data_IF_555724096709
#
_entry.id   IF_555724096709
#
_cell.length_a   1.000
_cell.length_b   1.000
_cell.length_c   1.000
_cell.angle_alpha   90.00
_cell.angle_beta   90.00
_cell.angle_gamma   90.00
#
_symmetry.space_group_name_H-M   'P 1'
#
loop_
_entity.id
_entity.type
_entity.pdbx_description
1 polymer ?
#
# COMPACT_ATOMS: atom_id res chain seq x y z
N UNK A 1 -22.35 38.87 -6.14
CA UNK A 1 -21.65 38.18 -5.39
C UNK A 1 -21.75 36.71 -5.22
N UNK A 2 -21.45 36.06 -5.99
CA UNK A 2 -21.65 34.87 -5.73
C UNK A 2 -20.67 33.62 -4.66
N UNK A 3 -20.79 33.78 -3.73
CA UNK A 3 -20.04 32.62 -3.07
C UNK A 3 -20.37 31.36 -3.07
N UNK A 4 -19.61 30.82 -4.16
CA UNK A 4 -19.39 29.35 -4.68
C UNK A 4 -18.34 29.03 -3.41
N UNK A 5 -19.17 28.13 -2.34
CA UNK A 5 -18.64 27.21 -1.07
C UNK A 5 -18.17 25.96 -2.40
N UNK A 6 -16.85 25.98 -2.44
CA UNK A 6 -16.68 24.93 -3.50
C UNK A 6 -16.99 23.53 -1.99
N UNK A 7 -17.62 22.35 -2.63
CA UNK A 7 -17.33 21.63 -1.56
C UNK A 7 -16.17 20.59 -2.01
N UNK A 8 -14.71 20.77 -1.08
CA UNK A 8 -13.56 20.62 -1.42
C UNK A 8 -13.72 18.63 -0.95
N UNK A 9 -14.31 18.21 -0.98
CA UNK A 9 -15.15 16.72 -0.16
C UNK A 9 -14.41 15.96 -0.91
N UNK A 10 -12.86 15.24 -0.78
CA UNK A 10 -11.82 14.43 -0.81
C UNK A 10 -13.18 13.25 -0.98
N UNK A 11 -13.11 12.30 -1.98
CA UNK A 11 -13.61 11.00 -2.24
C UNK A 11 -13.22 9.90 -0.88
N UNK A 12 -14.39 9.35 -0.13
CA UNK A 12 -14.02 9.02 1.00
C UNK A 12 -14.52 7.52 0.32
N UNK A 13 -13.70 6.69 1.03
CA UNK A 13 -14.27 4.89 0.94
C UNK A 13 -15.58 5.01 2.42
N UNK A 14 -16.60 4.16 2.55
CA UNK A 14 -17.12 3.94 2.91
C UNK A 14 -16.55 3.30 4.60
N UNK A 15 -17.47 4.11 5.34
CA UNK A 15 -16.82 3.68 6.66
C UNK A 15 -16.92 2.15 6.54
N UNK A 16 -15.94 1.51 7.81
CA UNK A 16 -15.08 -0.38 8.04
C UNK A 16 -16.98 -0.29 9.27
N UNK A 17 -17.29 -1.42 9.16
CA UNK A 17 -18.02 -1.68 10.16
C UNK A 17 -18.11 -2.32 11.24
N UNK A 18 -18.45 -1.54 12.22
CA UNK A 18 -18.49 -1.70 13.50
C UNK A 18 -18.19 -2.93 14.25
N UNK A 19 -19.00 -4.01 13.50
CA UNK A 19 -18.52 -5.54 13.91
C UNK A 19 -17.02 -5.68 14.05
N UNK A 20 -16.13 -4.94 13.31
CA UNK A 20 -14.67 -5.38 12.93
C UNK A 20 -13.59 -4.44 13.82
N UNK A 21 -13.77 -3.96 15.00
CA UNK A 21 -13.31 -2.84 15.36
C UNK A 21 -12.24 -3.53 16.15
N UNK A 22 -12.64 -5.14 16.79
CA UNK A 22 -11.57 -5.57 17.47
C UNK A 22 -10.37 -6.31 16.52
N UNK A 23 -10.49 -6.78 14.97
CA UNK A 23 -9.77 -7.27 13.90
C UNK A 23 -8.55 -6.73 13.98
N UNK A 24 -7.10 -7.45 13.38
CA UNK A 24 -6.18 -7.06 13.00
C UNK A 24 -6.39 -5.86 11.66
N UNK A 25 -5.43 -4.80 11.67
CA UNK A 25 -5.91 -3.72 10.90
C UNK A 25 -5.00 -4.00 9.18
N UNK A 26 -5.37 -3.81 7.95
CA UNK A 26 -4.75 -3.58 6.92
C UNK A 26 -4.77 -2.18 6.41
N UNK A 27 -3.45 -1.23 6.12
CA UNK A 27 -4.04 0.03 5.11
C UNK A 27 -3.81 -0.65 4.46
N UNK A 28 -4.50 0.21 2.98
CA UNK A 28 -5.34 -0.41 1.87
C UNK A 28 -4.96 0.98 0.88
N UNK A 29 -3.81 1.17 0.38
CA UNK A 29 -2.92 2.46 -0.26
C UNK A 29 -3.63 2.12 -1.55
N UNK A 30 -4.10 2.67 -2.44
CA UNK A 30 -4.90 2.88 -3.65
C UNK A 30 -3.54 3.56 -4.63
N UNK A 31 -4.09 3.36 -6.05
CA UNK A 31 -3.30 3.85 -7.02
C UNK A 31 -3.20 4.95 -7.47
N UNK A 32 -2.07 5.43 -7.97
CA UNK A 32 -2.23 6.92 -8.74
C UNK A 32 -3.33 7.16 -9.79
N UNK A 33 -3.66 8.27 -9.83
CA UNK A 33 -5.37 8.80 -10.44
C UNK A 33 -6.23 7.74 -10.05
N UNK A 34 -6.49 7.28 -8.54
CA UNK A 34 -7.72 6.98 -8.37
C UNK A 34 -7.93 7.41 -6.81
N UNK A 35 -8.87 7.16 -6.12
CA UNK A 35 -9.06 7.73 -4.53
C UNK A 35 -9.81 6.71 -3.82
N UNK A 36 -9.69 6.70 -2.46
CA UNK A 36 -10.53 5.40 -1.73
C UNK A 36 -11.48 4.63 -1.68
N UNK A 37 -12.79 5.86 -2.28
CA UNK A 37 -14.32 4.98 -3.08
C UNK A 37 -13.69 4.18 -4.02
N UNK A 38 -12.85 4.35 -5.27
CA UNK A 38 -12.78 3.82 -6.30
C UNK A 38 -11.73 2.18 -5.72
N UNK A 39 -10.66 2.87 -4.69
CA UNK A 39 -9.76 1.33 -4.34
C UNK A 39 -10.79 0.66 -3.66
N UNK A 40 -11.88 0.89 -2.85
CA UNK A 40 -12.71 0.07 -1.83
C UNK A 40 -13.16 -0.85 -3.12
N UNK A 41 -13.94 -0.19 -3.97
CA UNK A 41 -14.46 -1.24 -5.14
C UNK A 41 -13.73 -2.17 -5.74
N UNK A 42 -12.49 -1.67 -5.77
CA UNK A 42 -11.10 -2.57 -6.60
C UNK A 42 -11.02 -3.61 -6.06
N UNK A 43 -10.83 -3.26 -4.45
CA UNK A 43 -10.62 -4.50 -3.51
C UNK A 43 -12.01 -5.46 -2.71
N UNK A 44 -13.19 -5.24 -3.27
CA UNK A 44 -14.28 -5.97 -2.98
C UNK A 44 -14.00 -7.32 -2.71
N UNK A 45 -13.86 -8.05 -3.81
CA UNK A 45 -13.40 -9.27 -3.73
C UNK A 45 -12.66 -10.10 -3.37
N UNK A 46 -11.36 -9.14 -2.71
CA UNK A 46 -10.66 -9.99 -1.62
C UNK A 46 -11.15 -9.53 -0.05
N UNK A 47 -11.44 -8.25 -0.11
CA UNK A 47 -11.79 -7.92 1.13
C UNK A 47 -13.18 -8.34 1.66
N UNK A 48 -14.02 -9.42 0.59
CA UNK A 48 -15.36 -10.02 0.98
C UNK A 48 -14.85 -10.97 1.84
N UNK A 49 -13.91 -12.17 0.89
CA UNK A 49 -13.00 -12.92 1.83
C UNK A 49 -12.35 -12.87 2.83
N UNK A 50 -11.86 -11.71 3.49
CA UNK A 50 -11.08 -11.24 4.32
C UNK A 50 -11.89 -10.76 5.64
N UNK A 51 -13.35 -10.26 5.62
CA UNK A 51 -13.87 -9.60 6.44
C UNK A 51 -14.12 -9.99 7.76
N UNK A 52 -14.19 -11.25 7.60
CA UNK A 52 -14.21 -11.56 9.11
C UNK A 52 -12.82 -11.75 10.12
N UNK A 53 -11.46 -11.69 9.30
CA UNK A 53 -9.83 -11.90 9.89
C UNK A 53 -9.74 -10.43 9.90
N UNK A 54 -9.85 -9.15 9.03
CA UNK A 54 -9.19 -8.18 8.98
C UNK A 54 -10.46 -7.19 9.27
N UNK A 55 -10.15 -5.86 9.29
CA UNK A 55 -10.44 -4.48 9.08
C UNK A 55 -9.80 -3.93 8.40
N UNK A 56 -10.08 -3.33 7.38
CA UNK A 56 -9.58 -3.04 6.21
C UNK A 56 -9.44 -1.35 5.98
N UNK A 57 -8.70 -0.33 5.68
CA UNK A 57 -8.76 0.83 6.02
C UNK A 57 -8.12 1.78 5.08
N UNK A 58 -8.91 2.48 3.80
CA UNK A 58 -8.02 3.42 2.84
C UNK A 58 -8.36 4.74 2.86
N UNK A 59 -7.00 5.18 3.29
CA UNK A 59 -6.34 6.41 2.84
C UNK A 59 -6.67 7.19 1.93
N UNK A 60 -6.66 8.41 1.83
CA UNK A 60 -6.73 9.25 0.59
C UNK A 60 -5.05 9.53 0.27
N UNK A 61 -4.68 9.51 -0.40
CA UNK A 61 -3.56 10.09 -1.07
C UNK A 61 -3.68 11.92 -1.01
N UNK A 62 -2.18 12.40 -0.55
CA UNK A 62 -2.36 13.89 -0.56
C UNK A 62 -1.93 14.74 -1.84
N UNK A 63 -1.97 14.44 -2.95
CA UNK A 63 -1.60 15.08 -3.66
C UNK A 63 -2.82 15.08 -5.10
N UNK A 64 -3.20 15.73 -5.67
CA UNK A 64 -4.12 15.94 -6.95
C UNK A 64 -3.24 15.02 -7.99
N UNK A 65 -4.28 14.43 -8.74
CA UNK A 65 -3.75 13.48 -10.09
C UNK A 65 -4.67 13.99 -11.08
N UNK A 66 -4.40 13.47 -12.45
CA UNK A 66 -5.35 13.35 -13.19
C UNK A 66 -5.74 11.87 -12.89
N UNK A 67 -7.18 11.22 -13.83
CA UNK A 67 -7.13 9.93 -13.43
C UNK A 67 -6.02 9.14 -14.21
N UNK A 68 -6.13 8.15 -13.86
CA UNK A 68 -5.12 6.91 -14.73
C UNK A 68 -5.78 6.53 -15.72
N UNK A 69 -4.79 5.51 -16.56
CA UNK A 69 -5.44 5.33 -18.10
C UNK A 69 -6.88 4.51 -18.69
N UNK A 70 -6.55 3.58 -17.47
CA UNK A 70 -8.00 2.61 -17.24
C UNK A 70 -9.11 2.93 -16.37
N UNK A 71 -9.03 4.16 -15.44
CA UNK A 71 -9.81 4.41 -14.19
C UNK A 71 -10.76 4.93 -15.24
N UNK A 72 -10.70 5.98 -16.34
CA UNK A 72 -11.58 7.42 -16.90
C UNK A 72 -12.91 6.08 -17.61
N UNK A 73 -12.55 4.82 -17.88
CA UNK A 73 -13.87 3.99 -18.82
C UNK A 73 -14.84 3.64 -17.68
N UNK A 74 -15.02 3.23 -16.28
CA UNK A 74 -15.56 2.69 -15.61
C UNK A 74 -15.52 3.93 -13.88
N UNK A 75 -14.58 4.83 -13.82
CA UNK A 75 -15.00 5.71 -12.76
C UNK A 75 -14.66 6.99 -12.98
N UNK A 76 -14.80 7.78 -14.38
CA UNK A 76 -15.00 8.81 -15.10
C UNK A 76 -15.40 10.06 -13.90
N UNK A 77 -16.32 9.75 -13.66
CA UNK A 77 -17.12 10.69 -12.58
C UNK A 77 -17.25 10.68 -11.16
N UNK A 78 -15.97 9.37 -10.98
CA UNK A 78 -15.40 9.68 -8.76
C UNK A 78 -14.62 10.34 -9.06
N UNK A 79 -14.05 11.54 -9.34
CA UNK A 79 -13.00 12.65 -9.02
C UNK A 79 -13.31 13.23 -7.65
N UNK A 80 -12.70 13.73 -6.86
CA UNK A 80 -11.40 14.21 -7.50
C UNK A 80 -10.26 12.59 -7.63
N UNK A 81 -9.54 12.83 -8.27
CA UNK A 81 -8.39 11.52 -8.28
C UNK A 81 -6.80 11.93 -7.51
N UNK A 82 -6.14 11.67 -6.94
CA UNK A 82 -5.36 11.39 -5.80
C UNK A 82 -4.05 10.32 -6.50
N UNK A 83 -2.79 10.90 -6.28
CA UNK A 83 -1.73 10.46 -6.03
C UNK A 83 -0.55 10.63 -4.54
N UNK A 84 -0.06 9.62 -4.65
CA UNK A 84 1.00 9.25 -3.44
C UNK A 84 2.35 10.42 -3.55
N UNK A 85 2.74 10.30 -4.56
CA UNK A 85 4.48 10.74 -4.92
C UNK A 85 4.42 11.97 -5.88
N UNK A 86 4.95 13.34 -5.24
CA UNK A 86 5.20 14.43 -6.29
C UNK A 86 5.94 14.09 -7.52
N UNK A 87 6.72 13.14 -7.81
CA UNK A 87 6.91 12.63 -8.56
C UNK A 87 6.31 11.82 -10.05
N UNK A 88 5.60 12.30 -10.78
CA UNK A 88 4.58 11.95 -11.85
C UNK A 88 5.33 10.27 -12.44
N UNK A 89 6.16 10.60 -13.15
CA UNK A 89 7.25 9.42 -13.60
C UNK A 89 7.37 8.17 -13.15
N UNK A 90 6.90 6.69 -14.16
CA UNK A 90 7.41 5.60 -14.00
C UNK A 90 9.08 5.37 -13.60
N UNK A 91 9.38 4.62 -12.54
CA UNK A 91 10.38 4.70 -11.77
C UNK A 91 11.07 5.57 -11.56
N UNK A 92 10.74 6.48 -11.56
CA UNK A 92 11.33 8.07 -11.06
C UNK A 92 12.22 7.78 -9.37
N UNK A 93 12.61 8.44 -9.43
CA UNK A 93 13.32 8.74 -7.52
C UNK A 93 12.76 9.84 -7.58
N UNK A 94 12.08 9.81 -6.48
CA UNK A 94 10.84 10.91 -5.80
C UNK A 94 12.07 11.87 -5.50
N UNK A 95 11.74 13.22 -6.19
CA UNK A 95 12.78 14.77 -5.89
C UNK A 95 12.49 15.18 -4.85
N UNK A 96 11.31 14.91 -4.24
CA UNK A 96 10.96 15.92 -3.12
C UNK A 96 10.71 14.74 -1.65
N UNK A 97 11.79 13.95 -1.25
CA UNK A 97 11.14 13.15 -0.07
C UNK A 97 10.93 13.40 0.71
N UNK A 98 11.56 14.71 1.24
CA UNK A 98 10.80 14.98 2.16
C UNK A 98 9.71 15.71 2.61
N UNK A 99 9.41 16.10 1.49
CA UNK A 99 7.84 16.71 1.12
C UNK A 99 7.13 15.32 1.29
N UNK A 100 7.08 14.86 0.50
CA UNK A 100 6.28 13.63 0.03
C UNK A 100 6.12 12.52 1.32
N UNK A 101 7.21 12.15 2.33
CA UNK A 101 7.08 11.50 3.42
C UNK A 101 6.26 12.23 4.12
N UNK A 102 6.50 13.61 4.27
CA UNK A 102 5.61 14.44 5.18
C UNK A 102 3.99 14.25 5.23
N UNK A 103 3.88 14.46 3.66
CA UNK A 103 2.41 14.55 3.29
C UNK A 103 1.93 13.00 3.31
N UNK A 104 2.28 11.71 3.12
CA UNK A 104 2.10 10.57 3.41
C UNK A 104 2.04 10.38 5.02
N UNK A 105 2.68 10.65 5.37
CA UNK A 105 2.33 10.81 7.09
C UNK A 105 1.25 11.02 7.56
N UNK A 106 1.06 12.41 7.07
CA UNK A 106 -0.48 13.19 7.35
C UNK A 106 -1.06 12.41 6.90
N UNK A 107 -1.70 11.98 5.50
CA UNK A 107 -2.60 11.46 4.98
C UNK A 107 -3.11 9.95 5.83
N UNK A 108 -2.03 8.94 6.05
CA UNK A 108 -2.07 8.13 6.56
C UNK A 108 -2.08 8.14 8.22
N UNK A 109 -1.74 8.89 9.03
CA UNK A 109 -1.90 9.06 9.66
C UNK A 109 -3.14 9.59 10.30
N UNK A 110 -3.73 10.72 9.56
CA UNK A 110 -5.33 11.00 9.65
C UNK A 110 -6.48 9.90 9.73
N UNK A 111 -6.06 8.49 8.65
CA UNK A 111 -7.05 7.67 8.35
C UNK A 111 -7.08 7.19 9.18
N UNK A 112 -5.89 6.60 9.94
CA UNK A 112 -4.92 5.82 11.37
C UNK A 112 -5.78 6.56 12.51
N UNK A 113 -5.63 7.72 12.85
CA UNK A 113 -6.43 8.18 13.97
C UNK A 113 -8.08 8.04 13.99
N UNK A 114 -8.53 8.32 12.52
CA UNK A 114 -10.13 8.85 11.81
C UNK A 114 -10.08 7.21 12.71
N UNK A 115 -9.38 6.11 12.44
CA UNK A 115 -10.40 4.49 12.57
C UNK A 115 -10.06 4.51 14.25
N UNK A 116 -9.25 4.91 14.92
CA UNK A 116 -8.69 4.86 15.79
C UNK A 116 -10.01 5.80 16.97
N UNK A 117 -10.39 6.44 16.38
CA UNK A 117 -11.66 7.62 16.86
C UNK A 117 -13.16 6.69 16.95
N UNK A 118 -13.23 5.94 15.93
CA UNK A 118 -14.30 4.98 15.80
C UNK A 118 -14.52 3.93 16.57
N UNK A 119 -13.35 3.55 17.49
CA UNK A 119 -13.51 2.70 18.68
C UNK A 119 -12.85 1.32 18.24
N UNK A 120 -11.79 1.34 17.03
CA UNK A 120 -11.39 0.63 16.58
C UNK A 120 -9.85 0.24 17.54
N UNK A 121 -9.66 -1.41 18.08
CA UNK A 121 -8.55 -2.15 18.72
C UNK A 121 -7.30 -2.91 18.42
N UNK A 122 -8.22 -3.39 17.18
CA UNK A 122 -7.18 -4.71 16.57
C UNK A 122 -5.67 -3.49 15.91
N UNK A 123 -4.23 -4.76 15.80
CA UNK A 123 -3.25 -3.74 15.78
C UNK A 123 -3.15 -3.70 14.00
N UNK A 124 -2.37 -2.88 14.07
CA UNK A 124 -1.97 -2.41 12.81
C UNK A 124 -0.88 -3.64 11.92
N UNK A 125 -1.46 -4.53 11.02
CA UNK A 125 -0.51 -5.46 11.26
C UNK A 125 -0.01 -5.65 9.45
N UNK A 126 -0.51 -5.15 8.63
CA UNK A 126 -0.59 -5.31 7.17
C UNK A 126 -0.63 -3.77 6.28
N UNK A 127 -0.09 -3.44 5.35
CA UNK A 127 0.29 -2.49 4.07
C UNK A 127 -0.40 -3.16 3.11
N UNK A 128 -1.64 -3.04 2.49
CA UNK A 128 -1.55 -3.62 0.96
C UNK A 128 -1.48 -2.30 0.46
N UNK A 129 -0.92 -2.44 -0.94
CA UNK A 129 -0.60 -1.21 -1.87
C UNK A 129 -1.04 -1.68 -3.55
N UNK A 130 -1.73 -0.93 -3.83
CA UNK A 130 -1.77 -1.12 -5.34
C UNK A 130 -0.87 -0.10 -6.26
N UNK A 131 -0.35 -0.85 -7.05
CA UNK A 131 0.39 0.29 -8.22
C UNK A 131 0.86 1.24 -7.64
N UNK A 132 1.38 2.63 -8.13
CA UNK A 132 1.62 3.48 -6.64
C UNK A 132 1.63 3.43 -5.17
N UNK A 133 0.67 3.06 -5.01
CA UNK A 133 0.42 2.47 -3.44
C UNK A 133 0.96 1.18 -3.10
N UNK A 134 1.13 0.43 -4.11
CA UNK A 134 2.54 -0.89 -3.94
C UNK A 134 4.20 -0.27 -3.61
N UNK A 135 4.36 0.44 -4.45
CA UNK A 135 5.75 1.33 -4.35
C UNK A 135 5.40 1.75 -3.06
N UNK A 136 4.29 2.75 -2.10
CA UNK A 136 4.50 3.67 -0.82
C UNK A 136 4.67 2.31 -0.08
N UNK A 137 3.83 1.53 0.18
CA UNK A 137 3.45 -0.17 0.43
C UNK A 137 4.90 0.01 1.25
N UNK A 138 5.30 -0.85 0.14
CA UNK A 138 7.17 -1.20 0.21
C UNK A 138 8.07 -0.29 1.06
N UNK A 139 7.88 1.32 0.42
CA UNK A 139 8.23 2.07 1.13
C UNK A 139 8.25 2.06 2.62
N UNK A 140 6.94 2.13 3.01
CA UNK A 140 6.86 2.44 4.54
C UNK A 140 7.45 1.52 5.16
N UNK A 141 7.53 -0.41 4.94
CA UNK A 141 7.82 -1.26 5.48
C UNK A 141 9.38 -1.31 5.45
N UNK A 142 9.73 -0.29 4.46
CA UNK A 142 11.61 -0.53 4.39
C UNK A 142 12.04 0.55 5.64
N UNK A 143 11.19 1.62 5.31
CA UNK A 143 11.60 2.63 6.24
C UNK A 143 11.35 2.60 7.83
N UNK A 144 10.35 1.42 7.54
CA UNK A 144 9.60 0.96 9.27
C UNK A 144 11.25 -0.20 9.74
N UNK A 145 11.75 -0.55 8.69
CA UNK A 145 12.70 -1.90 8.76
C UNK A 145 14.17 -1.29 9.14
N UNK A 146 14.40 -0.18 8.79
CA UNK A 146 15.72 1.03 8.26
C UNK A 146 15.88 1.97 9.32
N UNK A 147 14.62 2.84 9.70
CA UNK A 147 15.04 3.94 10.81
C UNK A 147 13.45 3.73 11.05
N UNK A 148 12.98 2.97 11.87
CA UNK A 148 11.78 2.95 12.56
C UNK A 148 10.86 3.97 13.80
N UNK A 149 12.08 4.69 13.79
CA UNK A 149 12.02 6.24 14.81
C UNK A 149 11.47 7.08 13.93
N UNK A 150 11.60 7.43 12.66
CA UNK A 150 11.27 8.29 11.74
C UNK A 150 9.64 8.05 10.72
N UNK A 151 8.93 7.10 11.22
CA UNK A 151 7.78 6.59 10.73
C UNK A 151 6.82 7.49 11.47
N UNK A 152 6.84 8.01 12.20
CA UNK A 152 6.23 8.58 13.32
C UNK A 152 5.23 8.58 13.85
N UNK A 153 4.08 9.36 13.29
CA UNK A 153 2.46 8.55 13.11
C UNK A 153 2.22 7.31 12.66
N UNK A 154 2.75 6.79 11.74
CA UNK A 154 3.03 5.50 11.47
C UNK A 154 2.98 4.45 12.25
N UNK A 155 3.93 4.62 13.25
CA UNK A 155 4.15 3.60 13.87
C UNK A 155 2.97 3.30 15.49
N UNK A 156 2.72 2.38 15.22
CA UNK A 156 1.22 2.37 16.41
C UNK A 156 1.86 1.00 17.59
N UNK A 157 2.89 0.64 17.36
CA UNK A 157 3.25 -0.71 18.05
C UNK A 157 4.91 -0.91 18.00
N UNK A 158 5.10 -1.51 18.64
CA UNK A 158 6.89 -2.19 18.57
C UNK A 158 6.99 -3.13 17.31
N UNK A 159 6.06 -3.85 17.33
CA UNK A 159 5.79 -4.87 16.02
C UNK A 159 5.68 -4.34 14.54
N UNK A 160 4.79 -2.64 14.98
CA UNK A 160 4.93 -2.18 13.70
C UNK A 160 3.94 -3.52 12.50
N UNK A 161 3.92 -3.04 11.44
CA UNK A 161 3.40 -3.40 10.02
C UNK A 161 4.07 -4.63 10.07
N UNK A 162 3.76 -5.96 9.95
CA UNK A 162 4.32 -7.43 9.99
C UNK A 162 3.97 -7.75 8.75
N UNK A 163 3.97 -7.38 7.20
CA UNK A 163 3.56 -8.06 6.16
C UNK A 163 3.48 -7.03 5.31
N UNK A 164 3.72 -7.03 3.95
CA UNK A 164 3.26 -6.57 2.74
C UNK A 164 2.33 -6.82 1.89
N UNK A 165 1.32 -6.58 1.21
CA UNK A 165 0.64 -7.25 -0.13
C UNK A 165 0.83 -5.90 -1.26
N UNK A 166 1.67 -6.39 -2.31
CA UNK A 166 2.08 -5.37 -3.02
C UNK A 166 1.60 -6.33 -4.42
N UNK A 167 0.68 -5.31 -4.89
CA UNK A 167 -0.34 -5.28 -6.07
C UNK A 167 0.17 -4.73 -7.14
N UNK A 168 0.57 -5.24 -8.55
CA UNK A 168 1.38 -4.25 -9.24
C UNK A 168 2.32 -2.95 -8.67
N UNK A 169 3.19 -3.40 -7.47
CA UNK A 169 4.10 -2.44 -6.99
C UNK A 169 4.95 -2.42 -8.24
N UNK A 170 5.86 -1.07 -7.94
CA UNK A 170 7.56 -0.43 -8.95
C UNK A 170 8.24 0.21 -8.27
N UNK A 171 9.16 -0.17 -8.49
CA UNK A 171 10.28 0.90 -8.51
C UNK A 171 10.33 1.59 -8.32
N UNK A 172 12.24 2.84 -8.11
CA UNK A 172 12.52 2.60 -6.81
C UNK A 172 12.08 3.08 -5.82
N UNK A 173 12.20 2.36 -4.74
CA UNK A 173 11.31 2.90 -3.72
C UNK A 173 11.55 4.12 -2.94
N UNK A 174 10.66 4.83 -1.68
CA UNK A 174 11.04 6.23 -1.56
C UNK A 174 11.93 6.39 -0.97
N UNK A 175 12.98 7.43 -0.65
CA UNK A 175 13.77 7.46 0.42
C UNK A 175 13.59 7.08 1.82
N UNK A 176 14.14 6.14 2.52
CA UNK A 176 13.95 5.62 3.34
C UNK A 176 14.37 6.73 4.91
N UNK A 177 15.66 7.55 4.50
CA UNK A 177 16.38 8.47 5.20
C UNK A 177 16.24 9.68 3.83
N UNK A 178 15.30 10.86 3.80
CA UNK A 178 15.11 11.37 3.12
C UNK A 178 15.75 12.88 3.31
N UNK A 179 16.59 13.06 4.40
CA UNK A 179 17.61 13.73 5.01
C UNK A 179 19.14 13.26 4.17
N UNK A 180 19.13 12.34 3.30
CA UNK A 180 20.45 12.07 2.66
C UNK A 180 20.26 12.98 1.27
N UNK A 181 21.52 13.66 1.27
CA UNK A 181 21.69 14.27 -0.31
C UNK A 181 21.46 13.53 -1.83
N UNK A 182 22.21 12.25 -1.42
CA UNK A 182 22.11 11.71 -2.65
C UNK A 182 21.20 10.24 -2.18
N UNK A 183 20.37 9.45 -2.82
CA UNK A 183 19.35 7.96 -3.13
C UNK A 183 20.64 6.59 -3.55
N UNK A 184 21.39 7.49 -4.35
CA UNK A 184 22.61 6.44 -5.02
C UNK A 184 24.21 7.33 -5.36
N UNK A 185 25.14 6.68 -4.52
CA UNK A 185 26.46 6.98 -4.99
C UNK A 185 26.80 6.94 -6.38
N UNK A 186 28.16 7.63 -6.82
CA UNK A 186 28.15 7.58 -8.05
C UNK A 186 28.42 6.31 -9.21
N UNK A 187 28.48 5.39 -8.32
CA UNK A 187 28.79 4.39 -9.02
C UNK A 187 27.88 2.92 -8.53
N UNK A 188 26.80 3.41 -7.69
CA UNK A 188 25.50 2.82 -7.57
C UNK A 188 24.56 3.03 -8.67
N UNK A 189 24.08 1.50 -8.39
CA UNK A 189 22.70 0.95 -9.51
C UNK A 189 21.36 0.59 -8.78
N UNK A 190 20.31 0.67 -8.94
CA UNK A 190 19.17 -0.35 -8.24
C UNK A 190 19.16 -1.05 -9.05
N UNK A 191 20.34 -2.29 -8.29
CA UNK A 191 20.49 -3.54 -8.76
C UNK A 191 20.18 -3.84 -7.17
N UNK A 192 20.12 -5.32 -7.02
CA UNK A 192 19.98 -5.79 -6.09
C UNK A 192 21.25 -6.04 -5.02
N UNK A 193 22.36 -5.96 -5.96
CA UNK A 193 24.01 -6.20 -4.99
C UNK A 193 24.29 -4.72 -4.42
N UNK A 194 24.27 -3.45 -4.86
CA UNK A 194 23.85 -2.16 -4.75
C UNK A 194 23.19 -2.03 -3.55
N UNK A 195 21.58 -2.60 -3.88
CA UNK A 195 20.99 -2.22 -2.71
C UNK A 195 20.71 -2.96 -1.47
N UNK A 196 21.32 -4.48 -1.58
CA UNK A 196 22.20 -4.98 -0.12
C UNK A 196 23.00 -4.31 0.78
N UNK A 197 24.27 -3.82 -0.17
CA UNK A 197 25.20 -3.03 0.53
C UNK A 197 24.95 -1.70 0.65
N UNK A 198 23.92 -0.89 0.23
CA UNK A 198 23.37 -0.22 0.86
C UNK A 198 22.16 -0.17 1.82
N UNK A 199 21.64 -1.32 2.26
CA UNK A 199 20.42 -1.15 3.38
C UNK A 199 19.37 -1.14 2.88
N UNK A 200 19.13 -1.24 1.50
CA UNK A 200 17.82 -1.06 0.57
C UNK A 200 17.19 -2.00 0.78
N UNK A 201 17.14 -3.37 0.96
CA UNK A 201 16.86 -4.39 0.91
C UNK A 201 15.54 -4.56 2.04
N UNK A 202 14.43 -5.33 1.42
CA UNK A 202 13.19 -5.32 2.33
C UNK A 202 13.11 -6.81 2.46
N UNK A 203 13.02 -7.16 3.93
CA UNK A 203 13.53 -8.47 4.64
C UNK A 203 12.16 -8.47 5.69
N UNK A 204 11.27 -7.98 5.72
CA UNK A 204 9.77 -7.79 6.14
C UNK A 204 9.13 -8.29 5.29
N UNK A 205 8.49 -9.53 5.45
CA UNK A 205 7.71 -10.67 4.55
C UNK A 205 6.48 -10.04 3.73
N UNK A 206 6.61 -9.79 2.18
CA UNK A 206 5.88 -9.36 1.35
C UNK A 206 5.32 -10.54 0.83
N UNK A 207 4.23 -9.95 -0.30
CA UNK A 207 3.27 -11.20 -0.76
C UNK A 207 2.92 -10.48 -2.64
N UNK A 208 3.85 -10.72 -3.16
CA UNK A 208 3.66 -9.94 -4.99
C UNK A 208 2.55 -10.62 -5.44
N UNK A 209 1.74 -9.90 -6.23
CA UNK A 209 1.11 -10.40 -7.06
C UNK A 209 1.10 -9.39 -8.37
N UNK A 210 1.59 -10.61 -9.24
CA UNK A 210 1.55 -9.97 -11.03
C UNK A 210 0.74 -10.36 -11.69
N UNK A 211 -0.20 -9.67 -12.60
CA UNK A 211 -0.64 -9.86 -13.85
C UNK A 211 0.24 -9.95 -14.41
N UNK A 212 0.30 -11.27 -15.30
CA UNK A 212 1.05 -11.51 -16.55
C UNK A 212 0.98 -11.05 -18.03
N UNK A 213 -0.52 -10.08 -18.23
CA UNK A 213 -0.72 -9.50 -18.63
C UNK A 213 -0.41 -7.86 -18.89
N UNK A 214 -0.32 -7.30 -17.68
CA UNK A 214 0.07 -6.20 -17.59
C UNK A 214 1.45 -5.59 -18.11
N UNK A 215 1.32 -3.95 -18.69
CA UNK A 215 2.10 -4.17 -19.54
C UNK A 215 3.42 -3.47 -18.82
N UNK A 216 3.41 -3.59 -17.17
CA UNK A 216 4.31 -2.70 -16.39
C UNK A 216 4.65 -4.03 -15.63
N UNK A 217 4.69 -5.09 -15.95
CA UNK A 217 5.28 -6.63 -15.04
C UNK A 217 6.34 -6.38 -15.22
N UNK A 218 7.49 -6.03 -16.20
CA UNK A 218 8.86 -5.97 -15.80
C UNK A 218 9.48 -4.99 -14.86
N UNK A 219 8.49 -3.79 -14.76
CA UNK A 219 8.42 -2.94 -13.61
C UNK A 219 7.99 -3.58 -12.01
N UNK A 220 7.30 -4.82 -12.43
CA UNK A 220 6.81 -5.11 -11.02
C UNK A 220 7.85 -6.48 -10.30
N UNK A 221 8.54 -7.00 -11.09
CA UNK A 221 9.96 -8.22 -11.50
C UNK A 221 11.04 -7.25 -10.54
N UNK A 222 11.57 -6.21 -11.40
CA UNK A 222 12.26 -5.43 -10.40
C UNK A 222 12.38 -5.11 -9.19
N UNK A 223 10.78 -4.88 -8.87
CA UNK A 223 10.62 -4.11 -7.39
C UNK A 223 10.93 -5.72 -6.63
N UNK A 224 10.93 -6.85 -7.25
CA UNK A 224 10.49 -8.02 -6.34
C UNK A 224 12.00 -8.37 -6.90
N UNK A 225 12.37 -8.66 -7.55
CA UNK A 225 13.99 -8.93 -7.56
C UNK A 225 15.41 -8.41 -7.07
N UNK A 226 15.04 -6.92 -7.19
CA UNK A 226 16.45 -6.00 -6.87
C UNK A 226 16.43 -5.01 -5.78
N UNK A 227 14.92 -5.09 -5.10
CA UNK A 227 14.32 -4.58 -3.52
C UNK A 227 14.26 -5.16 -2.50
N UNK A 228 13.69 -6.52 -2.96
CA UNK A 228 13.40 -7.49 -1.82
C UNK A 228 14.10 -8.65 -1.76
N UNK A 229 13.96 -9.26 -0.51
CA UNK A 229 15.12 -10.84 0.23
C UNK A 229 14.31 -11.53 -0.51
N UNK A 230 14.76 -12.26 -1.32
CA UNK A 230 13.97 -13.61 -1.65
C UNK A 230 13.41 -14.57 -0.59
N UNK A 231 14.41 -14.59 0.27
CA UNK A 231 13.42 -15.11 1.45
C UNK A 231 12.21 -14.64 2.39
N UNK A 232 12.30 -13.60 2.03
CA UNK A 232 10.80 -13.19 2.87
C UNK A 232 9.53 -12.83 1.39
N UNK A 233 9.76 -12.94 0.72
CA UNK A 233 8.93 -12.95 -0.42
C UNK A 233 7.85 -13.73 -0.57
N UNK A 234 7.02 -13.76 -1.42
CA UNK A 234 5.98 -14.50 -1.81
C UNK A 234 5.17 -14.23 -3.24
N UNK A 235 5.68 -14.92 -4.22
CA UNK A 235 4.79 -14.46 -5.30
C UNK A 235 3.80 -15.05 -5.49
N UNK A 236 2.76 -14.56 -6.69
CA UNK A 236 1.82 -15.08 -7.32
C UNK A 236 1.41 -14.07 -8.41
N UNK A 237 1.33 -15.25 -9.31
CA UNK A 237 0.87 -14.82 -10.79
C UNK A 237 -0.41 -15.29 -11.04
N UNK A 238 -1.00 -14.39 -11.74
CA UNK A 238 -2.45 -14.90 -12.31
C UNK A 238 -2.86 -13.78 -13.99
N UNK A 239 -3.51 -14.63 -14.23
CA UNK A 239 -4.23 -14.14 -16.15
C UNK A 239 -5.09 -12.87 -15.96
N UNK A 240 -4.09 -11.77 -15.72
CA UNK A 240 -4.88 -10.59 -16.05
C UNK A 240 -3.89 -9.31 -15.77
N UNK A 241 -4.69 -8.08 -16.33
CA UNK A 241 -3.83 -7.26 -17.22
C UNK A 241 -3.85 -6.02 -15.79
N UNK A 242 -3.60 -4.49 -16.22
CA UNK A 242 -3.09 -3.88 -14.75
C UNK A 242 -4.43 -3.53 -13.61
N UNK A 243 -4.64 -4.57 -13.06
CA UNK A 243 -6.32 -4.28 -11.94
C UNK A 243 -5.79 -5.22 -10.88
N UNK A 244 -6.60 -5.70 -9.86
CA UNK A 244 -6.97 -6.40 -8.63
C UNK A 244 -7.40 -7.78 -9.60
N UNK A 245 -7.52 -8.89 -9.03
CA UNK A 245 -8.33 -9.86 -9.46
C UNK A 245 -9.20 -9.92 -8.52
N UNK A 246 -10.08 -10.78 -9.36
CA UNK A 246 -11.93 -10.41 -9.45
C UNK A 246 -12.36 -12.07 -9.33
N UNK A 247 -11.99 -12.79 -10.35
CA UNK A 247 -12.36 -14.18 -10.76
C UNK A 247 -11.88 -14.88 -9.08
N UNK A 248 -12.86 -15.88 -8.60
CA UNK A 248 -12.35 -16.40 -7.38
C UNK A 248 -11.35 -17.44 -7.49
N UNK A 249 -11.29 -17.84 -8.73
CA UNK A 249 -9.52 -18.64 -8.53
C UNK A 249 -8.63 -17.64 -8.76
N UNK A 250 -8.84 -16.39 -8.90
CA UNK A 250 -7.34 -15.75 -8.79
C UNK A 250 -7.28 -15.37 -7.44
N UNK A 251 -8.46 -14.70 -7.19
CA UNK A 251 -8.15 -14.20 -5.81
C UNK A 251 -7.97 -14.95 -4.48
N UNK A 252 -8.28 -16.42 -4.60
CA UNK A 252 -8.27 -17.19 -3.35
C UNK A 252 -6.93 -17.76 -3.34
N UNK A 253 -5.98 -17.55 -3.85
CA UNK A 253 -4.35 -18.04 -3.81
C UNK A 253 -3.62 -16.68 -2.59
N UNK A 254 -4.30 -14.97 -3.41
CA UNK A 254 -3.99 -14.08 -2.76
C UNK A 254 -4.45 -13.90 -1.26
N UNK A 255 -5.71 -14.30 -1.58
CA UNK A 255 -6.20 -14.44 0.40
C UNK A 255 -5.42 -15.29 1.47
N UNK A 256 -5.48 -16.55 0.25
CA UNK A 256 -4.91 -17.49 1.51
C UNK A 256 -3.43 -17.39 1.72
N UNK A 257 -2.93 -16.68 0.40
CA UNK A 257 -1.13 -16.02 0.82
C UNK A 257 -1.38 -15.04 1.93
N UNK A 258 -2.47 -14.27 2.30
CA UNK A 258 -2.53 -13.07 3.39
C UNK A 258 -2.49 -13.70 4.60
N UNK A 259 -3.75 -14.75 5.03
CA UNK A 259 -3.26 -15.52 6.02
C UNK A 259 -2.49 -16.24 6.27
N UNK A 260 -1.61 -16.62 5.42
CA UNK A 260 -0.09 -17.39 5.83
C UNK A 260 0.82 -16.11 6.16
N UNK A 261 0.46 -15.19 5.58
CA UNK A 261 1.53 -14.04 6.12
C UNK A 261 1.36 -13.76 7.55
N UNK A 262 -0.29 -13.52 8.04
CA UNK A 262 -0.51 -13.39 9.01
C UNK A 262 -0.23 -14.59 10.09
N UNK A 263 -0.83 -15.52 9.94
CA UNK A 263 -0.43 -16.56 10.63
C UNK A 263 1.20 -16.69 11.15
N UNK A 264 1.72 -16.34 9.72
CA UNK A 264 3.33 -17.01 10.48
C UNK A 264 3.80 -15.38 11.02
N UNK A 265 3.68 -14.08 10.88
CA UNK A 265 3.97 -13.69 11.59
C UNK A 265 3.14 -12.98 12.82
N UNK A 266 2.37 -14.01 13.12
CA UNK A 266 2.05 -14.11 15.35
C UNK A 266 0.93 -13.00 14.76
N UNK A 267 0.01 -12.79 14.19
CA UNK A 267 -1.18 -12.10 13.94
C UNK A 267 -2.22 -12.65 14.58
N UNK A 268 -2.86 -12.89 16.07
CA UNK A 268 -3.79 -13.12 16.20
C UNK A 268 -5.03 -13.37 15.69
N UNK A 269 -5.68 -13.90 15.50
CA UNK A 269 -7.43 -13.41 15.31
C UNK A 269 -7.98 -14.12 16.65
N UNK A 270 -8.73 -13.23 17.23
CA UNK A 270 -9.79 -13.50 18.47
C UNK A 270 -10.44 -14.45 17.82
N UNK A 271 -10.54 -15.87 18.27
CA UNK A 271 -11.39 -16.79 18.48
C UNK A 271 -13.02 -15.90 18.09
N UNK A 272 -14.17 -16.29 17.36
CA UNK A 272 -15.21 -16.08 17.60
C UNK A 272 -15.90 -17.13 18.21
N UNK A 273 -16.10 -16.57 19.05
CA UNK A 273 -17.00 -17.30 20.54
C UNK A 273 -18.11 -17.92 20.04
N UNK A 274 -18.31 -19.22 19.53
CA UNK A 274 -19.48 -19.12 19.03
C UNK A 274 -20.41 -19.79 17.69
N UNK A 275 -19.91 -20.89 16.81
CA UNK A 275 -20.62 -21.61 16.37
C UNK A 275 -21.24 -22.89 16.99
#
# INVERSE_FOLDING_TARGET
MHNGTTNTGDAVAPAPDNATLHLPRILCLHGGGTNPQIFYMQCRAISHHLKSQFRMVYPCAPFASTPGPDVLSVFAEYGPFKRWLMTPGPNAVEEYPKETWAAIERQIGDAMDADDRLGATGEWVAVLGFSQGGRVAASILLRQQEKPESLGRLRRSEKGFRFGVLMAGRGPLLQYDPDRASWLDKDERFDYESNDSAGRILRIPTIHVHGMQDPGLGYHQILLEEWCDPKATTLIEWEGDHRLPIKTTDVRPVVDRIRAAASRTGVQFKAVEGQ
#
